data_IF_661887703756
#
_entry.id   IF_661887703756
#
_cell.length_a   1.000
_cell.length_b   1.000
_cell.length_c   1.000
_cell.angle_alpha   90.00
_cell.angle_beta   90.00
_cell.angle_gamma   90.00
#
_symmetry.space_group_name_H-M   'P 1'
#
loop_
_entity.id
_entity.type
_entity.pdbx_description
1 polymer ?
#
# COMPACT_ATOMS: atom_id res chain seq x y z
N UNK A 1 13.41 -41.09 36.36
CA UNK A 1 13.44 -40.79 34.66
C UNK A 1 14.87 -39.82 34.74
N UNK A 2 15.81 -40.96 34.03
CA UNK A 2 17.41 -39.87 34.00
C UNK A 2 17.02 -38.99 33.25
N UNK A 3 18.41 -38.26 33.59
CA UNK A 3 18.53 -36.44 33.18
C UNK A 3 18.52 -36.66 30.94
N UNK A 4 19.06 -38.00 30.84
CA UNK A 4 18.86 -38.09 29.05
C UNK A 4 17.50 -38.28 28.46
N UNK A 5 16.51 -38.87 29.12
CA UNK A 5 15.14 -38.68 29.25
C UNK A 5 14.49 -37.89 28.81
N UNK A 6 15.28 -36.76 29.47
CA UNK A 6 14.30 -34.99 29.91
C UNK A 6 15.16 -34.28 28.53
N UNK A 7 16.25 -34.46 28.11
CA UNK A 7 17.09 -34.14 27.07
C UNK A 7 17.14 -34.56 25.72
N UNK A 8 16.65 -35.78 25.68
CA UNK A 8 15.90 -36.56 24.39
C UNK A 8 14.55 -35.84 23.52
N UNK A 9 13.52 -35.86 24.63
CA UNK A 9 12.21 -35.19 24.86
C UNK A 9 12.45 -34.06 24.45
N UNK A 10 13.52 -33.21 24.91
CA UNK A 10 13.08 -31.49 24.60
C UNK A 10 14.03 -31.35 23.19
N UNK A 11 14.55 -32.08 22.61
CA UNK A 11 14.99 -32.35 21.05
C UNK A 11 14.46 -32.28 20.50
N UNK A 12 13.58 -33.58 20.48
CA UNK A 12 12.40 -34.31 19.90
C UNK A 12 11.64 -32.97 19.53
N UNK A 13 10.92 -32.24 20.60
CA UNK A 13 10.13 -31.03 20.22
C UNK A 13 10.62 -30.00 19.67
N UNK A 14 11.96 -29.71 19.54
CA UNK A 14 12.12 -28.46 18.94
C UNK A 14 12.27 -28.71 17.33
N UNK A 15 12.88 -29.94 16.97
CA UNK A 15 12.82 -30.70 15.34
C UNK A 15 11.44 -30.31 14.45
N UNK A 16 10.22 -30.94 15.33
CA UNK A 16 9.01 -30.29 15.15
C UNK A 16 8.54 -28.83 14.45
N UNK A 17 8.69 -27.94 14.65
CA UNK A 17 8.29 -26.64 14.67
C UNK A 17 9.11 -26.09 13.68
N UNK A 18 9.89 -26.69 12.20
CA UNK A 18 10.80 -25.53 11.18
C UNK A 18 9.77 -26.00 9.97
N UNK A 19 8.31 -26.09 9.43
CA UNK A 19 7.72 -26.71 8.62
C UNK A 19 8.48 -24.90 7.64
N UNK A 20 9.32 -25.50 6.68
CA UNK A 20 10.32 -24.93 5.86
C UNK A 20 8.87 -24.29 4.97
N UNK A 21 8.90 -22.87 5.00
CA UNK A 21 7.84 -22.33 4.09
C UNK A 21 8.16 -22.48 2.50
N UNK A 22 7.23 -23.30 1.84
CA UNK A 22 7.62 -23.67 0.79
C UNK A 22 7.05 -22.73 -0.36
N UNK A 23 8.48 -22.28 -1.26
CA UNK A 23 7.82 -21.13 -2.26
C UNK A 23 6.65 -21.43 -2.66
N UNK A 24 5.60 -20.71 -2.64
CA UNK A 24 4.78 -21.03 -4.14
C UNK A 24 5.21 -21.31 -5.05
N UNK A 25 4.74 -22.70 -5.70
CA UNK A 25 5.33 -23.32 -7.05
C UNK A 25 4.39 -22.48 -7.84
N UNK A 26 4.95 -22.03 -8.83
CA UNK A 26 4.19 -21.15 -10.24
C UNK A 26 5.14 -19.48 -10.60
N UNK A 27 4.53 -19.17 -11.44
CA UNK A 27 4.36 -17.81 -12.16
C UNK A 27 4.44 -16.76 -10.98
N UNK A 28 5.33 -15.63 -10.52
CA UNK A 28 4.98 -14.55 -10.01
C UNK A 28 4.28 -13.80 -10.86
N UNK A 29 3.66 -12.84 -10.28
CA UNK A 29 2.70 -11.67 -10.32
C UNK A 29 2.73 -10.84 -11.71
N UNK A 30 4.26 -10.87 -11.51
CA UNK A 30 4.50 -9.62 -12.72
C UNK A 30 4.52 -10.67 -13.97
N UNK A 31 5.31 -12.04 -13.69
CA UNK A 31 4.98 -13.25 -14.73
C UNK A 31 3.81 -13.20 -15.69
N UNK A 32 2.42 -13.73 -14.29
CA UNK A 32 1.08 -13.54 -14.70
C UNK A 32 0.59 -12.42 -15.52
N UNK A 33 1.17 -11.26 -15.21
CA UNK A 33 0.59 -10.00 -15.85
C UNK A 33 1.85 -9.47 -17.39
N UNK A 34 2.10 -10.52 -17.79
CA UNK A 34 3.45 -10.71 -18.88
C UNK A 34 3.69 -10.04 -19.36
N UNK A 35 4.91 -9.65 -18.25
CA UNK A 35 6.37 -9.48 -18.22
C UNK A 35 6.94 -10.17 -17.99
N UNK A 36 8.32 -10.14 -17.93
CA UNK A 36 9.44 -11.09 -18.17
C UNK A 36 10.25 -11.34 -16.73
N UNK A 37 10.80 -12.66 -16.51
CA UNK A 37 11.56 -12.87 -14.88
C UNK A 37 12.46 -12.12 -14.79
N UNK A 38 12.93 -11.64 -16.07
CA UNK A 38 14.15 -10.08 -15.80
C UNK A 38 13.63 -8.93 -15.25
N UNK A 39 11.95 -8.22 -15.47
CA UNK A 39 11.93 -7.42 -15.81
C UNK A 39 11.55 -6.85 -14.42
N UNK A 40 12.10 -5.69 -14.17
CA UNK A 40 11.96 -4.67 -12.92
C UNK A 40 11.00 -3.83 -13.17
N UNK A 41 9.73 -3.73 -12.07
CA UNK A 41 8.90 -3.21 -12.44
C UNK A 41 8.94 -2.26 -10.61
N UNK A 42 8.47 -0.64 -11.06
CA UNK A 42 8.22 0.08 -10.06
C UNK A 42 6.78 1.10 -10.01
N UNK A 43 6.50 1.02 -9.07
CA UNK A 43 4.76 1.81 -9.01
C UNK A 43 5.52 3.19 -7.81
N UNK A 44 5.73 3.93 -8.50
CA UNK A 44 5.70 5.53 -7.58
C UNK A 44 4.41 5.77 -7.23
N UNK A 45 4.06 5.56 -5.73
CA UNK A 45 2.64 6.16 -5.93
C UNK A 45 2.70 7.51 -4.73
N UNK A 46 2.12 8.33 -5.15
CA UNK A 46 1.63 9.50 -4.23
C UNK A 46 0.68 9.34 -2.79
N UNK A 47 1.20 9.76 -1.66
CA UNK A 47 -0.04 9.45 -0.72
C UNK A 47 -0.56 10.90 -0.68
N UNK A 48 -1.27 10.58 0.60
CA UNK A 48 -2.51 12.18 0.98
C UNK A 48 -2.61 13.01 -0.23
N UNK A 49 -2.97 12.56 -1.35
CA UNK A 49 -3.55 13.80 -2.36
C UNK A 49 -5.09 13.53 -1.63
N UNK A 50 -5.66 15.19 -2.03
CA UNK A 50 -6.60 15.76 -1.37
C UNK A 50 -6.77 15.97 0.57
N UNK A 51 -5.49 16.18 0.97
CA UNK A 51 -5.60 16.53 2.00
C UNK A 51 -5.59 18.14 1.84
N UNK A 52 -4.31 18.48 1.41
CA UNK A 52 -4.29 19.97 1.14
C UNK A 52 -4.05 20.30 -0.37
N UNK A 53 -4.62 21.57 -0.53
CA UNK A 53 -3.84 22.30 -1.91
C UNK A 53 -2.60 21.64 -2.05
N UNK A 54 -1.80 21.80 -1.36
CA UNK A 54 -0.27 21.63 -2.11
C UNK A 54 0.43 20.43 -2.20
N UNK A 55 -0.72 19.68 -1.66
CA UNK A 55 -0.80 18.22 -1.75
C UNK A 55 -1.03 17.99 -3.50
N UNK A 56 -2.20 18.48 -3.24
CA UNK A 56 -2.99 18.30 -4.98
C UNK A 56 -2.24 18.71 -6.27
N UNK A 57 -1.65 19.81 -6.06
CA UNK A 57 -0.72 20.67 -6.98
C UNK A 57 0.38 19.77 -7.41
N UNK A 58 1.12 19.11 -6.34
CA UNK A 58 2.53 18.42 -6.12
C UNK A 58 2.31 16.95 -6.75
N UNK A 59 0.70 16.38 -6.78
CA UNK A 59 0.53 15.02 -7.15
C UNK A 59 0.15 15.75 -8.75
N UNK A 60 -0.31 16.08 -8.80
CA UNK A 60 -0.68 16.76 -10.54
C UNK A 60 0.67 16.93 -11.25
N UNK A 61 1.14 17.92 -10.45
CA UNK A 61 2.79 18.33 -11.41
C UNK A 61 3.37 16.55 -11.86
N UNK A 62 3.29 16.06 -10.34
CA UNK A 62 4.26 14.82 -10.43
C UNK A 62 3.36 13.63 -11.35
N UNK A 63 2.49 13.68 -11.38
CA UNK A 63 1.51 12.89 -12.38
C UNK A 63 1.53 13.32 -14.21
N UNK A 64 1.73 14.16 -14.12
CA UNK A 64 2.17 15.32 -15.48
C UNK A 64 2.95 15.34 -15.79
N UNK A 65 4.50 15.06 -15.46
CA UNK A 65 5.57 15.11 -15.37
C UNK A 65 6.54 13.75 -15.38
N UNK A 66 5.98 12.43 -15.01
CA UNK A 66 6.41 11.59 -14.66
C UNK A 66 7.08 11.16 -13.57
N UNK A 67 7.11 12.08 -12.62
CA UNK A 67 7.73 11.64 -11.46
C UNK A 67 6.97 10.51 -10.34
N UNK A 68 5.25 10.44 -10.74
CA UNK A 68 4.45 9.33 -10.17
C UNK A 68 3.82 8.68 -11.28
N UNK A 69 3.81 7.80 -11.19
CA UNK A 69 3.02 6.79 -11.42
C UNK A 69 1.24 6.54 -11.30
N UNK A 70 1.71 6.83 -9.99
CA UNK A 70 -0.09 6.56 -9.58
C UNK A 70 -0.44 7.26 -8.17
N UNK A 71 -1.47 7.45 -7.32
CA UNK A 71 -1.35 8.38 -6.62
C UNK A 71 -2.54 7.90 -6.06
N UNK A 72 -2.92 8.03 -4.58
CA UNK A 72 -4.19 7.50 -3.39
C UNK A 72 -4.55 8.83 -3.13
N UNK A 73 -6.03 8.89 -2.86
CA UNK A 73 -6.94 10.07 -2.42
C UNK A 73 -7.23 9.97 -1.63
N UNK A 74 -7.38 10.64 -0.60
CA UNK A 74 -7.88 10.84 0.92
C UNK A 74 -8.97 11.68 0.99
N UNK A 75 -10.32 10.89 0.62
CA UNK A 75 -12.03 11.10 0.76
C UNK A 75 -12.60 12.21 1.98
N UNK A 76 -12.31 11.62 2.62
CA UNK A 76 -12.87 12.91 4.01
C UNK A 76 -12.11 14.08 4.04
N UNK A 77 -10.98 14.31 3.43
CA UNK A 77 -10.28 15.22 3.33
C UNK A 77 -10.74 16.62 3.29
N UNK A 78 -10.42 17.82 3.59
CA UNK A 78 -10.68 19.36 2.64
C UNK A 78 -10.67 19.48 1.27
N UNK A 79 -9.89 18.94 0.53
CA UNK A 79 -9.34 19.25 -0.94
C UNK A 79 -9.70 17.75 -1.78
N UNK A 80 -10.64 17.36 -1.15
CA UNK A 80 -10.48 15.72 -2.07
C UNK A 80 -11.62 16.33 -3.10
N UNK A 81 -12.43 17.07 -3.51
CA UNK A 81 -12.99 17.79 -4.49
C UNK A 81 -12.25 18.30 -5.98
N UNK A 82 -11.74 18.72 -5.10
CA UNK A 82 -10.69 19.48 -6.35
C UNK A 82 -9.29 18.03 -7.05
N UNK A 83 -9.47 17.69 -6.53
CA UNK A 83 -8.62 16.55 -6.73
C UNK A 83 -9.27 15.43 -7.34
N UNK A 84 -10.57 15.20 -6.92
CA UNK A 84 -11.59 14.22 -7.81
C UNK A 84 -12.24 15.10 -9.11
N UNK A 85 -12.49 15.96 -9.16
CA UNK A 85 -12.53 16.89 -10.18
C UNK A 85 -11.10 16.80 -11.67
N UNK A 86 -10.04 16.59 -11.06
CA UNK A 86 -9.29 16.79 -12.13
C UNK A 86 -8.76 15.01 -12.24
N UNK A 87 -9.28 14.13 -11.46
CA UNK A 87 -9.34 12.64 -12.15
C UNK A 87 -10.04 12.39 -13.20
N UNK A 88 -11.13 12.82 -12.64
CA UNK A 88 -12.29 12.62 -13.90
C UNK A 88 -12.46 13.23 -14.78
N UNK A 89 -11.57 14.60 -15.12
CA UNK A 89 -11.24 14.90 -16.40
C UNK A 89 -10.01 14.25 -16.84
N UNK A 90 -9.31 13.08 -16.11
CA UNK A 90 -8.29 12.51 -16.73
C UNK A 90 -7.84 11.14 -16.09
N UNK A 91 -8.76 10.13 -16.83
CA UNK A 91 -9.35 8.98 -16.99
C UNK A 91 -7.74 8.22 -17.06
N UNK A 92 -7.23 8.60 -17.48
CA UNK A 92 -5.63 7.69 -17.74
C UNK A 92 -4.99 7.67 -16.40
N UNK A 93 -4.83 9.01 -16.03
CA UNK A 93 -4.25 9.17 -14.66
C UNK A 93 -4.57 7.64 -13.21
N UNK A 94 -3.60 7.07 -12.67
CA UNK A 94 -4.44 5.76 -11.91
C UNK A 94 -4.11 6.50 -10.77
N UNK A 95 -5.38 6.57 -10.21
CA UNK A 95 -5.99 6.82 -8.62
C UNK A 95 -6.62 5.66 -7.96
N UNK A 96 -5.77 5.51 -6.97
CA UNK A 96 -6.53 4.48 -5.89
C UNK A 96 -7.36 5.27 -4.53
N UNK A 97 -7.77 4.81 -3.56
CA UNK A 97 -7.89 5.38 -2.78
C UNK A 97 -7.40 5.30 -1.31
N UNK A 98 -6.83 5.97 -0.48
CA UNK A 98 -6.41 6.36 0.82
C UNK A 98 -7.61 6.35 1.86
N UNK A 99 -7.17 4.87 2.68
CA UNK A 99 -8.18 4.41 3.42
C UNK A 99 -7.49 5.09 4.86
N UNK A 100 -8.35 6.66 5.65
CA UNK A 100 -8.14 7.13 6.51
C UNK A 100 -8.98 6.80 7.67
N UNK A 101 -8.41 6.34 8.62
CA UNK A 101 -8.71 5.41 9.90
C UNK A 101 -8.20 6.59 10.75
N UNK A 102 -7.62 7.43 11.03
CA UNK A 102 -6.49 8.51 11.47
C UNK A 102 -6.50 9.63 11.00
N UNK A 103 -6.69 11.20 12.02
CA UNK A 103 -6.58 12.06 11.45
C UNK A 103 -5.17 12.66 12.66
N UNK A 104 -4.62 12.99 11.76
CA UNK A 104 -2.89 13.21 12.95
C UNK A 104 -2.69 14.63 12.86
N UNK A 105 -3.36 15.33 12.27
CA UNK A 105 -2.85 16.58 12.47
C UNK A 105 -3.13 17.55 13.73
N UNK A 106 -3.02 18.00 14.37
CA UNK A 106 -3.20 18.90 15.81
C UNK A 106 -4.61 20.06 15.57
N UNK A 107 -4.25 21.05 14.20
CA UNK A 107 -5.49 21.82 13.76
C UNK A 107 -5.97 21.79 12.68
N UNK A 108 -5.61 20.47 11.24
CA UNK A 108 -6.23 20.56 10.03
C UNK A 108 -6.26 19.03 10.01
N UNK A 109 -7.53 18.78 11.10
CA UNK A 109 -8.28 17.74 11.31
C UNK A 109 -9.57 17.50 10.07
N UNK A 110 -9.52 16.07 9.70
CA UNK A 110 -11.13 15.28 8.75
C UNK A 110 -11.70 14.31 9.55
N UNK A 111 -13.32 14.59 9.16
CA UNK A 111 -13.99 13.59 10.14
C UNK A 111 -14.51 12.45 9.24
N UNK A 112 -15.31 11.59 9.73
CA UNK A 112 -15.82 10.21 9.20
C UNK A 112 -16.82 10.95 7.74
N UNK A 113 -16.76 10.14 6.80
CA UNK A 113 -17.89 10.50 5.54
C UNK A 113 -19.14 9.66 5.78
N UNK A 114 -18.87 8.59 6.91
CA UNK A 114 -20.34 8.15 7.34
C UNK A 114 -21.16 9.15 8.15
N UNK A 115 -22.60 8.96 8.15
CA UNK A 115 -23.27 9.64 9.07
C UNK A 115 -23.17 9.39 10.74
N UNK A 116 -22.65 10.25 11.87
CA UNK A 116 -22.84 9.78 13.29
C UNK A 116 -23.86 9.13 13.48
#
# INVERSE_FOLDING_TARGET
MNLLARATLAALTFSLSVVPLAKAGGLTLAQRLGYKATDKLLIINGDDTGMCHAANVATIDSLEHGLMTSATIMVPCPWFTEIARYAEVNPRKDFGVHLCHTSEWQVYRWGPVAPL
#
